data_IF_540973071426
#
_entry.id   IF_540973071426
#
_cell.length_a   1.000
_cell.length_b   1.000
_cell.length_c   1.000
_cell.angle_alpha   90.00
_cell.angle_beta   90.00
_cell.angle_gamma   90.00
#
_symmetry.space_group_name_H-M   'P 1'
#
loop_
_entity.id
_entity.type
_entity.pdbx_description
1 polymer ?
#
# COMPACT_ATOMS: atom_id res chain seq x y z
N UNK A 1 42.76 42.61 21.84
CA UNK A 1 42.01 41.80 20.30
C UNK A 1 41.87 40.28 20.65
N UNK A 2 41.80 39.61 22.23
CA UNK A 2 40.91 38.70 22.39
C UNK A 2 39.37 38.22 22.75
N UNK A 3 38.91 39.41 23.23
CA UNK A 3 37.78 39.40 23.30
C UNK A 3 36.54 39.35 21.87
N UNK A 4 37.01 39.84 20.71
CA UNK A 4 36.21 39.72 19.36
C UNK A 4 36.28 38.21 18.75
N UNK A 5 37.87 37.74 18.80
CA UNK A 5 37.67 35.92 18.76
C UNK A 5 36.41 35.40 19.70
N UNK A 6 36.84 35.31 21.27
CA UNK A 6 35.70 34.49 21.59
C UNK A 6 34.16 34.68 21.55
N UNK A 7 33.51 35.89 21.11
CA UNK A 7 32.25 36.09 20.69
C UNK A 7 31.93 35.20 19.59
N UNK A 8 33.19 35.52 18.79
CA UNK A 8 32.91 35.06 17.22
C UNK A 8 32.67 33.49 17.06
N UNK A 9 33.66 32.84 18.26
CA UNK A 9 33.52 31.23 18.20
C UNK A 9 32.04 30.84 19.22
N UNK A 10 32.20 31.53 20.04
CA UNK A 10 30.22 31.44 20.93
C UNK A 10 29.28 31.65 19.95
N UNK A 11 29.56 32.66 19.20
CA UNK A 11 28.21 32.73 17.83
C UNK A 11 28.27 31.87 17.14
N UNK A 12 29.06 31.06 16.57
CA UNK A 12 29.28 29.86 15.82
C UNK A 12 29.32 28.61 16.39
N UNK A 13 29.25 28.77 17.32
CA UNK A 13 28.79 27.24 18.06
C UNK A 13 27.45 27.27 18.12
N UNK A 14 27.01 28.46 18.83
CA UNK A 14 25.32 28.50 18.96
C UNK A 14 24.84 28.59 17.62
N UNK A 15 25.21 28.98 16.44
CA UNK A 15 24.90 28.86 15.08
C UNK A 15 24.70 27.08 15.15
N UNK A 16 25.51 26.79 14.89
CA UNK A 16 25.70 25.25 14.68
C UNK A 16 24.95 24.67 15.25
N UNK A 17 24.73 24.66 16.80
CA UNK A 17 23.26 23.83 17.94
C UNK A 17 22.08 24.35 16.99
N UNK A 18 21.87 25.54 16.51
CA UNK A 18 20.48 25.63 16.18
C UNK A 18 20.67 25.13 15.17
N UNK A 19 21.29 24.97 13.79
CA UNK A 19 20.90 24.18 13.05
C UNK A 19 20.61 22.86 13.08
N UNK A 20 21.52 21.82 13.96
CA UNK A 20 21.13 20.73 14.41
C UNK A 20 20.20 20.47 15.28
N UNK A 21 19.57 21.62 16.46
CA UNK A 21 18.34 21.15 16.72
C UNK A 21 16.98 21.32 15.84
N UNK A 22 17.23 22.26 15.15
CA UNK A 22 16.23 22.32 13.41
C UNK A 22 16.05 21.55 13.13
N UNK A 23 17.20 20.65 12.47
CA UNK A 23 16.90 19.46 11.65
C UNK A 23 16.70 18.26 12.35
N UNK A 24 16.98 17.83 13.78
CA UNK A 24 16.60 16.82 14.23
C UNK A 24 15.11 17.09 14.73
N UNK A 25 14.56 18.25 14.77
CA UNK A 25 12.89 18.28 14.76
C UNK A 25 12.13 17.91 13.69
N UNK A 26 12.75 18.40 13.05
CA UNK A 26 12.25 18.20 11.41
C UNK A 26 11.94 16.81 11.16
N UNK A 27 13.03 16.53 11.08
CA UNK A 27 13.18 14.82 10.82
C UNK A 27 12.22 13.98 11.69
N UNK A 28 12.13 14.58 13.35
CA UNK A 28 11.02 13.76 13.82
C UNK A 28 10.01 13.81 13.24
N UNK A 29 9.21 14.83 12.91
CA UNK A 29 8.00 15.12 12.53
C UNK A 29 7.89 14.51 11.20
N UNK A 30 8.68 14.53 10.20
CA UNK A 30 8.08 14.13 8.69
C UNK A 30 8.41 12.37 9.22
N UNK A 31 8.71 11.69 9.73
CA UNK A 31 8.90 10.38 9.94
C UNK A 31 7.50 10.15 10.44
N UNK A 32 7.03 11.00 11.62
CA UNK A 32 5.59 10.72 12.51
C UNK A 32 4.64 11.01 11.45
N UNK A 33 4.72 12.10 10.20
CA UNK A 33 3.71 12.48 9.05
C UNK A 33 3.85 11.06 8.41
N UNK A 34 4.92 10.46 8.18
CA UNK A 34 5.13 9.69 7.42
C UNK A 34 4.33 8.02 7.55
N UNK A 35 4.16 7.83 8.94
CA UNK A 35 3.79 6.56 9.18
C UNK A 35 1.99 7.09 9.36
N UNK A 36 1.61 8.51 9.78
CA UNK A 36 0.14 8.88 10.12
C UNK A 36 0.00 8.62 8.58
N UNK A 37 0.56 8.94 7.15
CA UNK A 37 0.01 8.67 6.12
C UNK A 37 -0.37 7.78 5.31
N UNK A 38 0.58 6.49 5.64
CA UNK A 38 0.34 5.08 5.50
C UNK A 38 -0.50 4.32 6.18
N UNK A 39 -0.53 4.96 7.54
CA UNK A 39 -1.97 4.12 8.36
C UNK A 39 -3.35 4.67 7.48
N UNK A 40 -2.86 5.88 7.53
CA UNK A 40 -4.22 6.46 6.80
C UNK A 40 -5.18 5.90 5.83
N UNK A 41 -3.74 6.08 4.72
CA UNK A 41 -3.93 5.45 3.23
C UNK A 41 -5.05 3.67 3.75
N UNK A 42 -3.88 2.92 4.41
CA UNK A 42 -4.19 1.64 4.85
C UNK A 42 -5.76 1.40 5.65
N UNK A 43 -6.17 2.26 5.87
CA UNK A 43 -7.46 2.81 6.64
C UNK A 43 -8.38 2.85 5.83
N UNK A 44 -8.00 3.78 4.57
CA UNK A 44 -8.92 3.85 3.52
C UNK A 44 -9.51 2.92 2.55
N UNK A 45 -8.06 2.11 2.38
CA UNK A 45 -8.35 1.06 1.50
C UNK A 45 -9.68 -0.21 2.10
N UNK A 46 -8.90 -0.53 3.55
CA UNK A 46 -9.88 -0.89 4.38
C UNK A 46 -11.09 -0.59 4.55
N UNK A 47 -11.82 0.23 4.57
CA UNK A 47 -13.08 0.67 4.77
C UNK A 47 -13.39 0.59 2.97
N UNK A 48 -12.95 1.11 1.68
CA UNK A 48 -13.49 1.12 0.45
C UNK A 48 -13.50 -0.42 0.22
N UNK A 49 -12.88 -1.15 0.32
CA UNK A 49 -12.46 -2.66 0.57
C UNK A 49 -13.79 -3.43 0.97
N UNK A 50 -13.43 -3.41 2.20
CA UNK A 50 -14.59 -3.95 2.94
C UNK A 50 -16.13 -3.49 2.58
N UNK A 51 -16.46 -2.27 1.90
CA UNK A 51 -17.12 -1.99 1.21
C UNK A 51 -17.29 -2.61 -0.12
N UNK A 52 -16.95 -3.31 -1.13
CA UNK A 52 -16.87 -4.12 -1.92
C UNK A 52 -16.88 -2.63 -3.13
N UNK A 53 -16.37 -1.17 -2.88
CA UNK A 53 -16.23 -0.05 -3.76
C UNK A 53 -15.12 -0.53 -4.19
N UNK A 54 -15.07 -0.67 -5.74
CA UNK A 54 -14.22 -0.45 -6.58
C UNK A 54 -13.06 0.79 -6.54
N UNK A 55 -13.26 1.95 -6.06
CA UNK A 55 -12.25 2.65 -6.15
C UNK A 55 -10.56 2.44 -4.97
N UNK A 56 -11.22 0.94 -4.33
CA UNK A 56 -10.20 0.51 -3.63
C UNK A 56 -9.26 0.40 -4.70
N UNK A 57 -9.32 -0.36 -5.77
CA UNK A 57 -8.31 -0.39 -6.61
C UNK A 57 -7.13 0.44 -6.71
N UNK A 58 -7.53 1.69 -6.92
CA UNK A 58 -6.28 2.50 -6.45
C UNK A 58 -5.39 3.27 -5.53
N UNK A 59 -5.98 2.45 -4.73
CA UNK A 59 -4.97 2.56 -3.48
C UNK A 59 -4.03 1.08 -3.69
N UNK A 60 -3.92 0.24 -3.98
CA UNK A 60 -3.33 -1.13 -4.40
C UNK A 60 -1.67 -0.42 -5.26
N UNK A 61 -0.41 -1.08 -4.94
CA UNK A 61 0.43 -0.72 -5.73
C UNK A 61 0.37 -1.30 -7.08
N UNK A 62 1.38 -0.68 -8.13
CA UNK A 62 1.13 -1.37 -9.28
C UNK A 62 1.58 -2.42 -9.13
N UNK A 63 2.36 -3.03 -8.67
CA UNK A 63 2.57 -4.61 -8.67
C UNK A 63 1.75 -5.10 -7.95
N UNK A 64 1.36 -4.60 -7.01
CA UNK A 64 -0.75 -5.67 -6.42
C UNK A 64 -1.51 -5.76 -7.54
N UNK A 65 -1.78 -4.46 -8.00
CA UNK A 65 -2.80 -4.48 -9.17
C UNK A 65 -2.04 -5.56 -10.48
N UNK A 66 -0.93 -5.44 -10.98
CA UNK A 66 -0.76 -6.74 -11.78
C UNK A 66 -1.12 -8.11 -11.39
N UNK A 67 -0.57 -8.49 -9.95
CA UNK A 67 -0.70 -9.57 -9.71
C UNK A 67 -1.92 -10.04 -9.49
N UNK A 68 -3.08 -9.59 -9.03
CA UNK A 68 -4.72 -9.50 -8.82
C UNK A 68 -5.06 -9.63 -10.05
N UNK A 69 -4.64 -9.22 -11.25
CA UNK A 69 -5.14 -9.13 -12.79
C UNK A 69 -4.86 -10.37 -12.88
N UNK A 70 -3.34 -11.10 -12.97
CA UNK A 70 -3.00 -12.82 -13.06
C UNK A 70 -3.94 -13.29 -13.01
N UNK A 71 -3.76 -13.41 -11.57
CA UNK A 71 -4.65 -14.06 -10.70
C UNK A 71 -6.41 -14.32 -11.00
N UNK A 72 -7.16 -13.60 -11.20
CA UNK A 72 -8.47 -13.18 -11.37
C UNK A 72 -8.32 -13.74 -13.19
N UNK A 73 -7.34 -13.57 -14.18
CA UNK A 73 -7.35 -14.13 -15.34
C UNK A 73 -7.20 -15.43 -15.61
N UNK A 74 -6.07 -15.94 -14.67
CA UNK A 74 -6.38 -17.46 -14.62
C UNK A 74 -7.42 -17.77 -14.40
N UNK A 75 -7.81 -17.56 -13.14
CA UNK A 75 -9.11 -17.88 -12.22
C UNK A 75 -10.66 -18.56 -13.36
N UNK A 76 -10.45 -17.40 -13.93
CA UNK A 76 -11.53 -17.38 -15.41
C UNK A 76 -11.44 -18.24 -16.38
N UNK A 77 -9.72 -18.22 -17.06
CA UNK A 77 -9.52 -19.22 -18.11
C UNK A 77 -9.84 -20.77 -17.11
N UNK A 78 -9.42 -21.15 -16.02
CA UNK A 78 -9.88 -22.32 -15.16
C UNK A 78 -10.98 -22.47 -15.13
N UNK A 79 -11.91 -21.61 -15.02
CA UNK A 79 -13.37 -21.89 -14.90
C UNK A 79 -13.79 -22.47 -16.11
N UNK A 80 -13.28 -21.36 -16.97
CA UNK A 80 -13.62 -21.96 -17.96
C UNK A 80 -13.31 -23.43 -18.90
N UNK A 81 -11.85 -23.87 -19.19
CA UNK A 81 -11.76 -24.73 -18.99
C UNK A 81 -11.82 -26.12 -18.20
N UNK A 82 -13.03 -26.08 -17.50
CA UNK A 82 -13.34 -27.11 -16.70
C UNK A 82 -15.02 -27.44 -17.52
N UNK A 83 -15.82 -26.35 -18.17
CA UNK A 83 -16.76 -26.10 -19.02
C UNK A 83 -16.42 -26.11 -20.51
N UNK A 84 -15.37 -25.98 -21.15
CA UNK A 84 -15.41 -25.72 -22.64
C UNK A 84 -13.04 -25.55 -22.58
N UNK A 85 -12.58 -26.87 -22.93
CA UNK A 85 -11.01 -26.60 -22.78
C UNK A 85 -10.51 -26.24 -24.21
N UNK A 86 -11.48 -26.54 -25.56
CA UNK A 86 -10.77 -25.85 -26.12
C UNK A 86 -11.04 -24.48 -26.18
N UNK A 87 -12.55 -23.69 -26.12
CA UNK A 87 -12.35 -22.52 -25.88
C UNK A 87 -11.37 -21.75 -24.87
N UNK A 88 -11.17 -22.08 -23.75
CA UNK A 88 -10.19 -21.74 -23.13
C UNK A 88 -8.74 -21.64 -23.47
N UNK A 89 -8.06 -22.62 -24.33
CA UNK A 89 -7.01 -22.52 -24.91
C UNK A 89 -6.61 -21.11 -26.09
N UNK A 90 -7.66 -20.91 -26.18
CA UNK A 90 -8.22 -19.73 -27.38
C UNK A 90 -7.78 -18.19 -26.61
N UNK A 91 -7.91 -17.94 -25.32
CA UNK A 91 -8.02 -17.10 -24.89
C UNK A 91 -6.72 -16.75 -24.43
N UNK A 92 -6.18 -15.61 -25.15
CA UNK A 92 -4.85 -14.77 -24.81
C UNK A 92 -5.25 -14.36 -23.46
N UNK A 93 -4.08 -14.32 -22.61
CA UNK A 93 -4.40 -14.32 -21.57
C UNK A 93 -3.43 -12.51 -21.17
N UNK A 94 -2.61 -11.94 -22.10
CA UNK A 94 -2.48 -10.70 -22.23
C UNK A 94 -3.37 -9.68 -22.40
N UNK A 95 -4.12 -10.49 -23.70
CA UNK A 95 -5.53 -9.65 -23.70
C UNK A 95 -6.60 -9.40 -22.37
N UNK A 96 -6.73 -10.56 -22.01
CA UNK A 96 -8.01 -10.73 -20.96
C UNK A 96 -7.31 -10.08 -19.94
N UNK A 97 -5.80 -9.73 -19.32
CA UNK A 97 -5.36 -9.06 -18.47
C UNK A 97 -5.85 -7.47 -18.76
N UNK A 98 -5.26 -7.08 -19.88
CA UNK A 98 -5.89 -5.94 -20.07
C UNK A 98 -7.21 -4.93 -20.16
N UNK A 99 -7.89 -6.31 -20.84
CA UNK A 99 -9.32 -5.93 -20.21
C UNK A 99 -9.97 -5.48 -18.81
N UNK A 100 -9.34 -6.40 -18.24
CA UNK A 100 -9.92 -6.32 -16.89
C UNK A 100 -9.13 -5.37 -15.96
N UNK A 101 -8.00 -4.98 -16.53
CA UNK A 101 -7.59 -3.72 -16.36
C UNK A 101 -8.66 -2.35 -16.75
N UNK A 102 -8.86 -2.37 -17.75
CA UNK A 102 -9.61 -1.46 -17.98
C UNK A 102 -10.99 -1.64 -17.15
N UNK A 103 -11.76 -2.42 -16.91
CA UNK A 103 -12.53 -2.69 -15.98
C UNK A 103 -12.26 -2.23 -14.72
N UNK A 104 -11.30 -2.44 -13.89
CA UNK A 104 -10.71 -2.12 -12.91
C UNK A 104 -10.51 -0.98 -12.77
N UNK A 105 -9.94 -0.40 -13.85
CA UNK A 105 -10.10 1.69 -13.54
C UNK A 105 -10.99 1.95 -14.33
N UNK A 106 -12.18 1.77 -14.37
CA UNK A 106 -13.52 2.38 -14.70
C UNK A 106 -14.38 2.04 -12.76
N UNK A 107 -14.34 3.37 -12.82
CA UNK A 107 -15.77 3.25 -11.17
C UNK A 107 -16.97 2.56 -11.50
N UNK A 108 -17.32 2.66 -12.24
CA UNK A 108 -18.58 2.74 -12.42
C UNK A 108 -18.60 1.10 -13.66
N UNK A 109 -17.72 0.74 -13.71
CA UNK A 109 -17.33 -0.89 -14.10
C UNK A 109 -18.57 -2.20 -13.57
N UNK A 110 -19.16 -2.41 -13.83
CA UNK A 110 -20.18 -3.44 -13.00
C UNK A 110 -19.33 -4.73 -13.11
N UNK A 111 -18.30 -4.95 -13.83
CA UNK A 111 -17.46 -6.11 -13.34
C UNK A 111 -16.53 -6.18 -12.27
N UNK A 112 -15.98 -4.71 -12.15
CA UNK A 112 -15.09 -3.92 -11.06
C UNK A 112 -15.81 -4.41 -9.91
N UNK A 113 -17.21 -3.65 -9.84
CA UNK A 113 -17.77 -3.54 -8.70
C UNK A 113 -18.40 -5.42 -8.33
N UNK A 114 -18.41 -6.43 -9.26
CA UNK A 114 -19.37 -7.44 -9.15
C UNK A 114 -17.40 -8.22 -7.90
N UNK A 115 -16.62 -7.81 -8.89
CA UNK A 115 -15.36 -8.65 -8.47
C UNK A 115 -14.90 -8.02 -6.44
N UNK A 116 -15.03 -6.87 -6.36
CA UNK A 116 -14.78 -6.12 -4.97
C UNK A 116 -15.71 -6.42 -4.01
N UNK A 117 -17.44 -7.06 -4.88
CA UNK A 117 -18.19 -6.86 -3.81
C UNK A 117 -17.83 -8.73 -3.42
N UNK A 118 -17.49 -9.47 -4.05
CA UNK A 118 -17.21 -10.95 -3.86
C UNK A 118 -15.82 -10.67 -3.02
N UNK A 119 -15.14 -9.90 -2.35
CA UNK A 119 -13.26 -9.88 -1.81
C UNK A 119 -13.68 -8.88 -0.44
N UNK A 120 -15.38 -8.55 -0.50
CA UNK A 120 -15.39 -7.47 0.39
C UNK A 120 -15.07 -8.20 2.04
N UNK A 121 -16.13 -9.63 2.36
CA UNK A 121 -15.64 -9.94 3.53
C UNK A 121 -14.42 -10.74 3.71
N UNK A 122 -13.17 -10.95 2.82
CA UNK A 122 -12.01 -11.33 3.09
C UNK A 122 -11.02 -9.66 3.47
N UNK A 123 -11.17 -8.50 2.27
CA UNK A 123 -11.10 -7.36 3.14
C UNK A 123 -11.32 -7.28 4.12
N UNK A 124 -12.76 -7.46 4.76
CA UNK A 124 -13.19 -6.37 5.67
C UNK A 124 -12.48 -7.68 7.10
N UNK A 125 -12.00 -8.73 6.79
CA UNK A 125 -11.23 -9.67 7.85
C UNK A 125 -9.58 -8.81 8.44
N UNK A 126 -9.36 -8.38 7.22
CA UNK A 126 -7.51 -8.00 7.14
C UNK A 126 -7.28 -7.61 8.03
N UNK A 127 -8.25 -6.09 8.76
CA UNK A 127 -7.84 -6.00 9.91
C UNK A 127 -8.38 -6.35 11.04
N UNK A 128 -8.40 -7.96 10.64
CA UNK A 128 -8.48 -8.67 12.08
C UNK A 128 -10.21 -8.20 13.30
N UNK A 129 -10.73 -7.48 12.60
CA UNK A 129 -11.67 -6.63 13.24
C UNK A 129 -11.36 -5.83 14.38
N UNK A 130 -10.17 -5.00 14.20
CA UNK A 130 -9.19 -4.08 14.76
C UNK A 130 -9.56 -3.00 13.55
N UNK A 131 -9.95 -1.35 14.35
CA UNK A 131 -9.25 -0.45 13.33
C UNK A 131 -7.57 -0.36 12.83
N UNK A 132 -7.46 0.36 12.36
CA UNK A 132 -6.33 0.47 11.55
C UNK A 132 -5.33 1.34 12.53
N UNK A 133 -5.79 2.29 13.71
CA UNK A 133 -5.78 3.67 14.05
C UNK A 133 -4.69 2.68 15.34
N UNK A 134 -4.98 0.90 15.63
CA UNK A 134 -4.12 0.80 16.75
C UNK A 134 -2.84 -0.23 15.81
N UNK A 135 -2.55 -0.21 15.13
CA UNK A 135 -1.42 -0.83 14.58
C UNK A 135 -0.53 0.37 14.24
N UNK A 136 0.93 -0.64 14.40
CA UNK A 136 2.29 0.36 14.27
C UNK A 136 2.41 0.66 12.64
N UNK A 137 3.19 1.71 12.24
CA UNK A 137 3.95 1.26 10.89
C UNK A 137 5.29 2.13 11.08
N UNK A 138 6.13 1.59 11.05
CA UNK A 138 7.40 1.61 10.21
C UNK A 138 8.25 1.85 8.88
N UNK A 139 8.79 3.24 8.98
CA UNK A 139 9.09 3.60 7.61
C UNK A 139 10.58 3.21 7.05
N UNK A 140 11.05 2.16 6.07
CA UNK A 140 12.03 2.02 5.35
C UNK A 140 12.01 2.51 4.16
N UNK A 141 12.51 4.03 4.06
CA UNK A 141 13.01 4.62 2.54
C UNK A 141 11.15 4.83 1.91
N UNK A 142 10.97 3.67 1.03
CA UNK A 142 9.66 4.38 0.12
C UNK A 142 8.91 2.81 0.53
N UNK A 143 9.46 2.00 1.77
CA UNK A 143 7.95 0.96 2.38
C UNK A 143 7.78 1.44 3.57
N UNK A 144 6.61 0.81 3.66
CA UNK A 144 6.24 1.18 5.65
C UNK A 144 5.84 -0.62 5.41
N UNK A 145 6.34 -0.61 6.50
CA UNK A 145 5.85 -2.23 7.68
C UNK A 145 4.40 -2.05 8.55
N UNK A 146 3.30 -2.31 8.36
CA UNK A 146 2.45 -2.44 9.10
C UNK A 146 1.81 -3.13 9.90
N UNK A 147 2.33 -3.40 11.35
CA UNK A 147 2.04 -4.47 12.49
C UNK A 147 0.99 -4.17 12.72
N UNK A 148 -0.21 -5.14 13.28
CA UNK A 148 -1.24 -5.42 14.04
C UNK A 148 -0.83 -5.49 15.45
N UNK A 149 -1.79 -5.34 16.49
CA UNK A 149 -1.45 -5.17 17.95
C UNK A 149 -1.23 -6.79 18.31
N UNK A 150 -2.00 -7.52 17.65
CA UNK A 150 -1.44 -9.11 17.92
C UNK A 150 -1.20 -10.04 17.16
N UNK A 151 -0.64 -9.56 15.69
CA UNK A 151 -0.16 -10.52 14.96
C UNK A 151 1.57 -10.26 14.55
N UNK A 152 2.03 -10.63 14.19
CA UNK A 152 3.64 -10.66 13.85
C UNK A 152 3.79 -10.56 12.57
N UNK A 153 2.79 -10.87 11.57
CA UNK A 153 3.11 -10.54 9.98
C UNK A 153 2.83 -9.06 9.39
N UNK A 154 3.49 -8.51 8.88
CA UNK A 154 3.13 -6.39 8.53
C UNK A 154 3.05 -7.15 7.49
N UNK A 155 2.11 -5.97 6.70
CA UNK A 155 1.36 -5.41 5.84
C UNK A 155 2.24 -4.48 5.10
N UNK A 156 2.62 -4.82 4.09
CA UNK A 156 3.66 -3.98 3.43
C UNK A 156 3.12 -2.89 2.90
N UNK A 157 3.45 -2.19 2.89
CA UNK A 157 3.28 -0.70 1.68
C UNK A 157 4.21 0.03 0.96
N UNK A 158 4.08 0.25 -0.24
CA UNK A 158 4.94 1.07 -1.17
C UNK A 158 4.69 2.36 -1.00
N UNK A 159 5.86 3.21 -1.30
CA UNK A 159 5.25 4.36 -2.07
C UNK A 159 5.70 4.76 -3.33
N UNK A 160 4.39 4.95 -4.35
CA UNK A 160 5.14 5.56 -5.95
C UNK A 160 4.25 6.78 -5.77
N UNK A 161 5.44 7.62 -6.61
CA UNK A 161 5.27 9.02 -6.81
C UNK A 161 4.75 9.76 -5.69
N UNK A 162 5.33 9.43 -5.00
CA UNK A 162 5.01 10.05 -3.38
C UNK A 162 3.87 9.93 -2.26
N UNK A 163 3.11 8.59 -3.07
CA UNK A 163 1.83 8.50 -2.25
C UNK A 163 2.15 6.71 -1.87
N UNK A 164 1.57 7.00 -0.83
CA UNK A 164 1.43 5.16 -0.39
C UNK A 164 0.31 4.33 -0.95
N UNK A 165 0.97 2.97 -1.16
CA UNK A 165 -0.13 2.48 -2.13
C UNK A 165 0.09 1.20 -1.15
N UNK A 166 -0.60 0.12 -0.83
CA UNK A 166 -1.16 -1.68 -0.46
C UNK A 166 -0.21 -2.04 -1.17
N UNK A 167 0.24 -2.92 -0.71
CA UNK A 167 1.07 -3.96 -1.18
C UNK A 167 1.05 -4.98 -0.58
N UNK A 168 -0.09 -6.13 -0.74
CA UNK A 168 -0.79 -6.56 -0.22
C UNK A 168 -0.41 -8.25 -0.59
N UNK A 169 0.01 -8.04 -2.02
CA UNK A 169 0.72 -9.22 -2.78
C UNK A 169 1.52 -9.42 -2.58
N UNK A 170 3.15 -8.35 -2.09
CA UNK A 170 4.69 -8.26 -2.29
C UNK A 170 4.04 -9.08 -0.14
N UNK A 171 2.83 -9.06 0.38
CA UNK A 171 2.96 -9.14 1.48
C UNK A 171 2.88 -10.71 1.76
N UNK A 172 2.27 -10.99 0.86
CA UNK A 172 1.83 -12.57 0.53
C UNK A 172 2.77 -13.27 0.15
N UNK A 173 3.77 -12.77 -0.75
CA UNK A 173 4.85 -13.76 -1.47
C UNK A 173 5.88 -13.01 -0.62
N UNK A 174 6.20 -12.53 0.76
CA UNK A 174 7.10 -12.09 1.34
C UNK A 174 6.75 -13.55 2.39
N UNK A 175 5.31 -13.69 2.92
CA UNK A 175 5.45 -15.32 3.58
C UNK A 175 5.06 -16.66 2.98
N UNK A 176 5.34 -16.44 2.07
CA UNK A 176 5.74 -17.88 0.77
C UNK A 176 4.35 -18.47 0.56
N UNK A 177 3.17 -16.99 0.73
CA UNK A 177 1.67 -17.90 0.51
C UNK A 177 1.92 -17.96 -1.80
N UNK A 178 2.46 -17.18 -1.74
CA UNK A 178 2.62 -17.03 -3.60
C UNK A 178 4.16 -16.92 -3.44
#
# INVERSE_FOLDING_TARGET
>A
MTYKKICHTLCLTLAIVTIFFCSVCNAKASAQAEEQQALATFEHFLKLGGQGDPSAWNLLSAEGQKIALEIVAQGYIEEMAENNAEEAGQIDIDELIEKLRGEMENPDSEIARMLWEGLKEDIATLDNGKTASTWKAKIEGNKAFLTPPDGDDPMQMVKENGQWKVGIFETLRQIGIL
#
